data_IF_684108808662
#
_entry.id   IF_684108808662
#
_cell.length_a   1.000
_cell.length_b   1.000
_cell.length_c   1.000
_cell.angle_alpha   90.00
_cell.angle_beta   90.00
_cell.angle_gamma   90.00
#
_symmetry.space_group_name_H-M   'P 1'
#
loop_
_entity.id
_entity.type
_entity.pdbx_description
1 polymer ?
#
# COMPACT_ATOMS: atom_id res chain seq x y z
N UNK A 1 -23.41 9.00 -6.15
CA UNK A 1 -23.13 7.98 -5.11
C UNK A 1 -21.78 8.11 -4.48
N UNK A 2 -21.79 8.44 -3.26
CA UNK A 2 -20.38 8.72 -2.18
C UNK A 2 -20.26 7.40 -1.58
N UNK A 3 -18.99 6.92 -1.89
CA UNK A 3 -18.29 5.65 -1.05
C UNK A 3 -17.09 5.71 -0.51
N UNK A 4 -17.02 5.43 1.03
CA UNK A 4 -15.98 5.26 2.19
C UNK A 4 -15.81 3.67 1.72
N UNK A 5 -14.48 3.38 1.57
CA UNK A 5 -13.92 2.26 1.81
C UNK A 5 -15.18 0.71 1.58
N UNK A 6 -15.61 0.94 0.41
CA UNK A 6 -16.37 0.10 -0.02
C UNK A 6 -16.07 -1.67 0.16
N UNK A 7 -14.80 -1.76 -0.32
CA UNK A 7 -13.97 -3.09 -0.60
C UNK A 7 -13.46 -3.53 0.77
N UNK A 8 -13.43 -2.97 1.98
CA UNK A 8 -13.50 -3.26 3.07
C UNK A 8 -14.36 -4.68 3.49
N UNK A 9 -13.62 -5.70 3.81
CA UNK A 9 -14.25 -7.10 4.06
C UNK A 9 -15.09 -7.57 3.54
N UNK A 10 -15.02 -7.54 2.18
CA UNK A 10 -15.84 -8.04 1.06
C UNK A 10 -15.11 -9.32 0.58
N UNK A 11 -15.49 -10.43 0.09
CA UNK A 11 -14.98 -11.38 -0.71
C UNK A 11 -14.55 -11.01 -1.68
N UNK A 12 -14.50 -11.87 -2.60
CA UNK A 12 -13.99 -11.47 -4.32
C UNK A 12 -15.56 -11.43 -4.73
N UNK A 13 -16.35 -12.62 -4.91
CA UNK A 13 -17.77 -12.73 -5.20
C UNK A 13 -18.71 -11.36 -5.07
N UNK A 14 -18.26 -10.69 -3.94
CA UNK A 14 -19.56 -9.39 -3.77
C UNK A 14 -17.94 -8.00 -3.95
N UNK A 15 -16.93 -8.34 -4.65
CA UNK A 15 -16.63 -7.37 -4.85
C UNK A 15 -16.63 -7.68 -6.26
N UNK A 16 -17.12 -8.77 -6.89
CA UNK A 16 -16.86 -8.85 -8.26
C UNK A 16 -18.42 -8.07 -8.92
N UNK A 17 -19.42 -8.54 -8.18
CA UNK A 17 -20.62 -7.95 -7.89
C UNK A 17 -20.97 -6.56 -7.87
N UNK A 18 -19.90 -6.01 -6.67
CA UNK A 18 -20.18 -4.34 -6.24
C UNK A 18 -19.34 -3.76 -7.61
N UNK A 19 -18.30 -4.14 -8.38
CA UNK A 19 -17.72 -3.64 -9.61
C UNK A 19 -18.95 -3.52 -10.94
N UNK A 20 -19.74 -4.77 -10.86
CA UNK A 20 -20.67 -4.97 -11.60
C UNK A 20 -21.78 -3.94 -11.65
N UNK A 21 -22.11 -3.84 -10.27
CA UNK A 21 -23.20 -2.83 -10.11
C UNK A 21 -22.50 -1.32 -10.28
N UNK A 22 -21.62 -1.14 -10.31
CA UNK A 22 -21.43 0.29 -9.95
C UNK A 22 -21.01 0.90 -11.38
N UNK A 23 -20.50 -0.46 -12.71
CA UNK A 23 -20.12 0.38 -13.65
C UNK A 23 -21.64 0.08 -14.52
N UNK A 24 -22.92 -0.51 -14.25
CA UNK A 24 -24.07 0.16 -14.38
C UNK A 24 -24.67 1.03 -13.98
N UNK A 25 -24.50 1.78 -13.11
CA UNK A 25 -24.87 2.82 -12.41
C UNK A 25 -25.10 4.13 -13.49
N UNK A 26 -26.36 4.77 -13.92
CA UNK A 26 -26.31 5.96 -14.63
C UNK A 26 -25.97 6.82 -13.92
N UNK A 27 -25.48 7.17 -12.75
CA UNK A 27 -25.06 8.56 -12.24
C UNK A 27 -23.46 8.58 -11.76
N UNK A 28 -23.51 9.91 -11.40
CA UNK A 28 -21.38 10.35 -11.08
C UNK A 28 -21.73 9.22 -9.41
N UNK A 29 -20.21 8.58 -9.49
CA UNK A 29 -19.58 7.87 -8.34
C UNK A 29 -18.65 8.69 -8.07
N UNK A 30 -18.45 8.98 -6.65
CA UNK A 30 -17.51 8.94 -5.81
C UNK A 30 -16.47 8.23 -4.68
N UNK A 31 -15.71 7.69 -5.10
CA UNK A 31 -15.51 6.34 -3.96
C UNK A 31 -13.65 6.72 -3.63
N UNK A 32 -13.91 6.72 -2.43
CA UNK A 32 -12.17 6.86 -1.84
C UNK A 32 -12.39 5.12 -1.47
N UNK A 33 -11.45 4.93 -1.88
CA UNK A 33 -11.04 3.01 -1.44
C UNK A 33 -9.26 3.01 -1.54
N UNK A 34 -8.62 2.65 -1.31
CA UNK A 34 -7.19 2.03 -0.92
C UNK A 34 -7.05 0.69 -2.12
N UNK A 35 -7.95 -0.17 -2.57
CA UNK A 35 -7.85 -1.08 -3.48
C UNK A 35 -7.54 -0.11 -4.56
N UNK A 36 -5.98 -0.57 -5.56
CA UNK A 36 -5.56 0.12 -6.74
C UNK A 36 -6.74 -0.75 -8.13
N UNK A 37 -6.70 -1.86 -7.98
CA UNK A 37 -7.53 -2.70 -8.90
C UNK A 37 -8.75 -2.60 -9.11
N UNK A 38 -9.84 -2.16 -7.87
CA UNK A 38 -10.64 -1.36 -7.98
C UNK A 38 -10.98 -0.07 -8.34
N UNK A 39 -10.26 0.81 -8.18
CA UNK A 39 -9.85 1.64 -8.44
C UNK A 39 -10.25 2.11 -10.11
N UNK A 40 -8.66 1.45 -10.71
CA UNK A 40 -8.15 1.19 -11.72
C UNK A 40 -9.04 0.63 -12.94
N UNK A 41 -9.96 -0.25 -12.36
CA UNK A 41 -11.39 -0.80 -13.38
C UNK A 41 -12.40 0.43 -13.24
N UNK A 42 -12.96 0.89 -11.94
CA UNK A 42 -13.83 2.08 -12.13
C UNK A 42 -14.34 3.53 -12.41
N UNK A 43 -12.56 4.26 -12.43
CA UNK A 43 -12.30 5.35 -12.29
C UNK A 43 -12.25 5.93 -13.40
N UNK A 44 -12.78 7.06 -14.23
CA UNK A 44 -12.31 7.70 -15.30
C UNK A 44 -11.45 8.97 -14.65
N UNK A 45 -11.55 9.44 -13.51
CA UNK A 45 -10.59 10.36 -13.38
C UNK A 45 -10.30 10.19 -11.66
N UNK A 46 -8.70 10.59 -11.21
CA UNK A 46 -8.17 10.33 -9.87
C UNK A 46 -8.49 11.76 -9.24
N UNK A 47 -8.69 11.79 -8.02
CA UNK A 47 -8.30 13.33 -7.20
C UNK A 47 -7.80 12.76 -6.04
N UNK A 48 -6.42 13.40 -6.30
CA UNK A 48 -5.50 12.81 -5.03
C UNK A 48 -5.50 14.18 -4.00
N UNK A 49 -5.64 13.82 -2.68
CA UNK A 49 -5.93 14.81 -1.67
C UNK A 49 -4.56 14.79 -1.02
N UNK A 50 -3.78 15.63 -1.34
CA UNK A 50 -2.40 15.86 -0.27
C UNK A 50 -2.06 16.91 0.59
N UNK A 51 -1.83 17.15 1.47
CA UNK A 51 -1.83 18.54 2.52
C UNK A 51 -2.87 19.27 2.22
N UNK A 52 -3.75 18.53 2.12
CA UNK A 52 -5.25 19.66 2.12
C UNK A 52 -5.54 20.51 0.95
N UNK A 53 -4.83 19.92 -0.05
CA UNK A 53 -4.96 20.56 -1.55
C UNK A 53 -5.31 19.09 -2.29
N UNK A 54 -6.27 19.31 -3.62
CA UNK A 54 -6.90 18.68 -4.44
C UNK A 54 -6.10 18.75 -5.56
N UNK A 55 -5.63 17.57 -6.53
CA UNK A 55 -4.76 17.73 -7.34
C UNK A 55 -6.01 16.64 -8.09
N UNK A 56 -6.22 17.00 -9.65
CA UNK A 56 -7.02 16.53 -10.34
C UNK A 56 -6.66 15.70 -11.51
N UNK A 57 -6.42 14.58 -11.84
CA UNK A 57 -5.85 13.63 -13.15
C UNK A 57 -7.35 13.33 -14.04
N UNK A 58 -6.95 13.31 -14.86
CA UNK A 58 -8.43 13.04 -15.91
C UNK A 58 -7.29 11.56 -16.33
N UNK A 59 -8.55 10.38 -15.82
CA UNK A 59 -7.74 8.97 -16.36
C UNK A 59 -7.72 8.50 -15.35
N UNK A 60 -7.48 6.62 -15.58
CA UNK A 60 -7.15 5.70 -14.48
C UNK A 60 -6.47 5.59 -13.43
N UNK A 61 -6.44 4.69 -12.48
CA UNK A 61 -5.56 4.84 -11.47
C UNK A 61 -4.11 4.65 -12.08
N UNK A 62 -3.93 4.00 -12.93
CA UNK A 62 -2.49 3.68 -13.51
C UNK A 62 -1.90 4.64 -14.26
N UNK A 63 -2.78 5.75 -15.08
CA UNK A 63 -2.25 6.48 -15.71
C UNK A 63 -1.99 8.05 -14.61
N UNK A 64 -3.04 7.84 -13.34
CA UNK A 64 -2.26 8.81 -12.37
C UNK A 64 -0.96 8.43 -11.73
N UNK A 65 -0.83 6.87 -11.85
CA UNK A 65 0.58 6.91 -11.15
C UNK A 65 1.91 6.96 -11.94
N UNK A 66 1.77 7.27 -13.58
CA UNK A 66 2.88 7.14 -14.19
C UNK A 66 3.01 8.85 -14.08
N UNK A 67 1.63 9.86 -14.12
CA UNK A 67 2.22 10.95 -13.73
C UNK A 67 2.62 11.76 -12.32
N UNK A 68 1.88 10.85 -11.87
CA UNK A 68 3.05 10.97 -10.38
C UNK A 68 4.55 11.29 -10.37
N UNK A 69 4.87 9.89 -11.17
CA UNK A 69 6.19 9.80 -11.28
C UNK A 69 6.92 10.88 -11.80
N UNK A 70 6.21 11.00 -13.14
CA UNK A 70 6.71 12.29 -13.63
C UNK A 70 7.01 13.37 -13.36
N UNK A 71 5.85 13.89 -12.50
CA UNK A 71 5.41 15.41 -11.77
C UNK A 71 6.66 14.86 -10.55
N UNK A 72 7.05 13.71 -9.92
CA UNK A 72 7.92 13.56 -8.88
C UNK A 72 9.56 14.37 -9.30
N UNK A 73 9.70 13.44 -10.50
CA UNK A 73 11.21 13.59 -11.18
C UNK A 73 11.22 15.04 -11.87
N UNK A 74 9.92 15.61 -12.35
CA UNK A 74 10.41 17.20 -12.87
C UNK A 74 10.22 18.19 -11.65
N UNK A 75 9.62 17.62 -10.45
CA UNK A 75 9.91 18.43 -9.01
C UNK A 75 11.26 18.37 -8.83
N UNK A 76 11.90 17.81 -8.75
CA UNK A 76 13.20 16.85 -8.06
C UNK A 76 14.48 18.03 -9.15
N UNK A 77 14.16 17.91 -10.11
CA UNK A 77 15.33 18.13 -11.44
C UNK A 77 14.80 20.24 -11.15
N UNK A 78 13.45 20.50 -11.17
CA UNK A 78 13.89 22.33 -10.61
C UNK A 78 14.53 22.18 -9.00
N UNK A 79 13.83 21.70 -8.10
CA UNK A 79 14.53 22.02 -7.05
C UNK A 79 16.22 21.91 -7.38
N UNK A 80 16.89 20.43 -7.65
CA UNK A 80 18.11 20.33 -7.83
C UNK A 80 18.88 21.91 -8.42
N UNK A 81 18.46 22.40 -9.63
CA UNK A 81 18.33 23.38 -10.94
C UNK A 81 18.62 24.69 -9.70
N UNK A 82 17.44 25.01 -9.16
CA UNK A 82 17.44 26.02 -7.95
C UNK A 82 18.64 25.91 -6.97
N UNK A 83 18.95 25.04 -6.85
CA UNK A 83 19.58 24.47 -5.51
C UNK A 83 21.14 25.06 -5.87
N UNK A 84 21.50 24.28 -6.95
CA UNK A 84 22.28 24.89 -7.11
C UNK A 84 22.78 26.30 -8.14
N UNK A 85 22.06 26.98 -8.24
CA UNK A 85 21.71 28.41 -8.69
C UNK A 85 21.80 29.35 -7.42
N UNK A 86 21.11 28.83 -6.13
CA UNK A 86 20.85 29.59 -5.25
C UNK A 86 22.86 29.39 -4.38
N UNK A 87 23.39 28.34 -4.55
CA UNK A 87 24.36 27.74 -3.63
C UNK A 87 25.53 28.90 -4.45
N UNK A 88 25.45 28.95 -6.40
CA UNK A 88 26.13 29.86 -7.25
C UNK A 88 25.61 31.15 -6.59
N UNK A 89 24.92 32.05 -6.42
CA UNK A 89 24.87 33.43 -5.65
C UNK A 89 25.50 33.25 -4.54
N UNK A 90 25.06 32.67 -3.81
CA UNK A 90 25.29 32.42 -1.88
C UNK A 90 27.24 32.48 -2.27
N UNK A 91 27.68 31.98 -3.12
CA UNK A 91 29.39 31.90 -3.36
C UNK A 91 29.81 33.33 -3.61
N UNK A 92 28.92 33.49 -4.49
CA UNK A 92 29.50 35.10 -5.19
C UNK A 92 29.29 35.82 -3.94
N UNK A 93 28.32 35.97 -3.29
CA UNK A 93 28.16 36.99 -2.09
C UNK A 93 28.98 37.07 -1.70
N UNK A 94 29.36 35.54 -0.37
CA UNK A 94 30.36 35.43 0.33
C UNK A 94 31.96 35.66 -0.12
N UNK A 95 32.35 35.55 -1.15
CA UNK A 95 33.72 35.84 -2.19
C UNK A 95 33.83 37.27 -2.30
N UNK A 96 32.67 38.22 -2.27
CA UNK A 96 32.88 39.67 -2.48
C UNK A 96 31.99 40.82 -1.62
N UNK A 97 31.64 40.24 -0.53
CA UNK A 97 31.21 40.90 0.64
C UNK A 97 32.12 42.20 1.28
N UNK A 98 33.03 41.99 1.09
CA UNK A 98 34.43 42.74 1.70
C UNK A 98 34.77 43.80 0.75
N UNK A 99 34.38 43.38 -0.59
CA UNK A 99 34.93 44.52 -1.73
C UNK A 99 33.81 45.73 -1.22
N UNK A 100 34.32 46.83 -1.34
CA UNK A 100 33.69 47.94 -1.49
C UNK A 100 32.95 48.12 -2.70
N UNK A 101 34.11 48.25 -3.97
CA UNK A 101 33.50 48.15 -5.65
C UNK A 101 32.28 47.27 -6.23
N UNK A 102 32.31 46.06 -5.49
CA UNK A 102 30.99 45.12 -5.37
C UNK A 102 29.80 45.50 -4.50
N UNK A 103 30.09 46.22 -3.54
CA UNK A 103 28.55 46.36 -2.90
C UNK A 103 27.23 46.62 -3.45
N UNK A 104 27.30 47.36 -4.56
CA UNK A 104 25.93 47.15 -5.29
C UNK A 104 25.30 45.65 -5.57
N UNK A 105 26.44 45.35 -6.48
CA UNK A 105 26.36 43.33 -6.97
C UNK A 105 25.72 42.59 -5.94
N UNK A 106 26.57 42.61 -4.84
CA UNK A 106 26.27 41.86 -3.60
C UNK A 106 24.95 41.80 -3.42
N UNK A 107 24.47 43.34 -3.25
CA UNK A 107 23.26 43.47 -2.21
C UNK A 107 22.30 43.54 -3.18
N UNK A 108 22.17 43.53 -4.78
CA UNK A 108 21.31 43.27 -5.80
C UNK A 108 20.90 41.72 -5.71
N UNK A 109 22.32 40.37 -5.47
CA UNK A 109 22.11 38.77 -5.20
C UNK A 109 21.31 38.97 -4.23
N UNK A 110 21.89 39.64 -2.69
CA UNK A 110 21.26 39.20 -1.65
C UNK A 110 19.35 39.35 -1.87
N UNK A 111 19.05 40.56 -2.27
CA UNK A 111 17.39 40.68 -3.07
C UNK A 111 16.98 39.43 -3.70
N UNK A 112 17.98 39.23 -4.82
CA UNK A 112 17.49 38.06 -5.82
C UNK A 112 17.54 36.80 -4.76
N UNK A 113 18.42 36.39 -3.93
CA UNK A 113 18.28 34.64 -3.29
C UNK A 113 17.08 35.00 -2.23
N UNK A 114 16.62 36.43 -1.50
CA UNK A 114 15.34 36.65 -0.40
C UNK A 114 14.25 36.28 -1.54
N UNK A 115 13.97 36.58 -2.60
CA UNK A 115 12.83 36.60 -3.52
C UNK A 115 12.85 35.67 -4.15
N UNK A 116 13.49 34.51 -4.09
CA UNK A 116 13.06 33.07 -4.76
C UNK A 116 12.48 32.08 -3.58
N UNK A 117 11.29 32.11 -4.46
CA UNK A 117 10.64 30.85 -3.63
C UNK A 117 10.88 29.63 -3.48
N UNK A 118 11.38 28.95 -2.44
CA UNK A 118 12.13 27.90 -1.64
C UNK A 118 11.13 26.72 -2.15
N UNK A 119 11.29 25.64 -2.89
CA UNK A 119 10.95 24.75 -3.63
C UNK A 119 10.66 23.28 -2.77
N UNK A 120 9.43 23.00 -2.31
CA UNK A 120 9.52 21.97 -1.29
C UNK A 120 9.32 20.77 -1.96
N UNK A 121 10.32 19.91 -1.76
CA UNK A 121 10.36 18.56 -1.89
C UNK A 121 9.46 17.99 -1.35
N UNK A 122 8.54 16.98 -1.29
CA UNK A 122 7.46 15.88 -0.42
C UNK A 122 8.27 14.87 0.24
N UNK A 123 8.42 14.77 1.75
CA UNK A 123 9.47 13.70 2.20
C UNK A 123 8.91 12.39 1.39
N UNK A 124 9.87 11.92 1.09
CA UNK A 124 10.22 10.36 0.78
C UNK A 124 9.14 9.62 1.46
N UNK A 125 8.07 9.07 1.26
CA UNK A 125 7.27 8.29 2.27
C UNK A 125 8.19 6.98 2.77
N UNK A 126 7.82 7.07 4.16
CA UNK A 126 8.97 5.86 5.00
C UNK A 126 8.67 4.59 4.37
N UNK A 127 9.09 3.96 3.85
CA UNK A 127 10.00 2.47 3.43
C UNK A 127 9.69 1.77 4.35
N UNK A 128 8.45 1.42 4.86
CA UNK A 128 8.75 0.18 6.11
C UNK A 128 9.27 -1.31 5.38
N UNK A 129 10.29 -1.16 6.08
CA UNK A 129 10.98 -2.46 5.41
C UNK A 129 10.57 -3.35 7.25
N UNK A 130 9.80 -4.71 6.78
CA UNK A 130 9.11 -5.70 7.46
C UNK A 130 10.49 -6.58 6.81
N UNK A 131 11.28 -6.99 7.83
CA UNK A 131 11.78 -8.31 7.46
C UNK A 131 11.10 -9.35 8.66
N UNK A 132 10.34 -10.37 8.16
CA UNK A 132 9.89 -11.49 8.84
C UNK A 132 11.49 -12.71 9.10
N UNK A 133 12.26 -12.97 10.12
CA UNK A 133 13.66 -13.74 10.27
C UNK A 133 13.48 -15.05 10.70
N UNK A 134 13.20 -16.11 10.14
CA UNK A 134 13.36 -17.18 10.74
C UNK A 134 14.62 -17.66 11.49
N UNK A 135 14.91 -17.77 12.87
CA UNK A 135 15.61 -18.27 13.05
C UNK A 135 16.39 -19.82 12.66
N UNK A 136 15.28 -20.46 12.54
CA UNK A 136 15.97 -21.99 12.38
C UNK A 136 14.99 -22.67 11.66
N UNK A 137 14.85 -22.68 10.08
CA UNK A 137 14.54 -23.65 9.36
C UNK A 137 13.47 -24.93 10.03
N UNK A 138 12.45 -24.93 9.88
CA UNK A 138 11.65 -26.56 9.71
C UNK A 138 12.01 -26.83 9.03
N UNK A 139 11.14 -28.72 9.33
CA UNK A 139 12.04 -29.60 8.36
C UNK A 139 10.57 -29.50 7.12
N UNK A 140 10.90 -30.80 5.91
CA UNK A 140 10.60 -30.29 4.93
C UNK A 140 8.40 -30.13 5.00
N UNK A 141 8.29 -30.88 5.74
CA UNK A 141 6.47 -31.48 5.65
C UNK A 141 5.89 -29.78 6.98
N UNK A 142 5.46 -29.33 7.36
CA UNK A 142 4.92 -27.69 8.07
C UNK A 142 3.65 -28.45 8.81
N UNK A 143 2.90 -28.82 8.27
CA UNK A 143 1.36 -28.69 8.58
C UNK A 143 1.25 -29.80 7.53
N UNK A 144 0.16 -31.06 8.60
CA UNK A 144 -0.51 -32.27 8.12
C UNK A 144 -1.84 -31.79 8.67
N UNK A 145 -2.88 -32.15 7.70
CA UNK A 145 -4.20 -32.18 8.33
C UNK A 145 -5.17 -33.80 8.10
N UNK A 146 -5.33 -34.27 9.10
CA UNK A 146 -6.04 -35.09 7.89
C UNK A 146 -7.90 -35.69 9.17
N UNK A 147 -8.09 -35.57 7.75
CA UNK A 147 -9.96 -35.87 8.06
C UNK A 147 -9.94 -34.57 9.33
N UNK A 148 -10.15 -33.27 8.54
CA UNK A 148 -10.52 -32.42 10.35
C UNK A 148 -11.52 -31.95 10.04
N UNK A 149 -12.71 -32.02 11.03
CA UNK A 149 -14.02 -31.44 10.66
C UNK A 149 -14.30 -30.53 12.46
N UNK A 150 -14.94 -29.65 11.74
CA UNK A 150 -15.22 -28.30 12.98
C UNK A 150 -16.74 -27.68 12.26
N UNK A 151 -17.50 -27.62 13.61
CA UNK A 151 -18.77 -26.70 14.00
C UNK A 151 -19.26 -26.00 14.91
N UNK A 152 -20.04 -24.92 14.66
CA UNK A 152 -20.22 -24.13 15.23
C UNK A 152 -21.72 -24.79 16.02
N UNK A 153 -22.05 -24.84 17.16
CA UNK A 153 -23.25 -25.49 17.25
C UNK A 153 -23.72 -26.82 16.17
N UNK A 154 -24.58 -26.57 15.94
CA UNK A 154 -25.30 -27.60 15.23
C UNK A 154 -24.91 -27.69 13.40
N UNK A 155 -24.20 -26.73 12.76
CA UNK A 155 -23.74 -26.56 11.36
C UNK A 155 -22.34 -27.08 11.25
N UNK A 156 -21.71 -28.03 10.66
CA UNK A 156 -20.45 -28.26 10.47
C UNK A 156 -19.74 -26.87 9.31
N UNK A 157 -18.99 -25.94 9.60
CA UNK A 157 -18.40 -25.04 8.46
C UNK A 157 -16.96 -26.02 8.03
N UNK A 158 -16.36 -26.60 8.29
CA UNK A 158 -15.44 -27.48 7.81
C UNK A 158 -15.83 -28.87 8.07
N UNK A 159 -15.55 -30.18 7.06
CA UNK A 159 -15.86 -31.13 6.86
C UNK A 159 -15.02 -31.85 6.25
N UNK A 160 -14.44 -33.35 7.17
CA UNK A 160 -13.35 -33.53 6.50
C UNK A 160 -12.23 -33.19 5.22
N UNK A 161 -11.89 -32.10 6.38
CA UNK A 161 -10.53 -31.48 5.18
C UNK A 161 -9.15 -32.22 5.56
N UNK A 162 -8.45 -32.47 4.38
CA UNK A 162 -7.27 -33.08 4.08
C UNK A 162 -6.31 -31.92 3.21
N UNK A 163 -5.12 -31.56 3.87
CA UNK A 163 -3.48 -30.57 3.60
C UNK A 163 -2.80 -30.91 3.91
N UNK A 164 -1.62 -30.76 3.63
CA UNK A 164 -0.44 -31.01 3.31
C UNK A 164 0.04 -29.68 2.91
N UNK A 165 0.93 -29.30 4.08
CA UNK A 165 1.89 -27.33 3.56
C UNK A 165 3.29 -28.44 3.82
N UNK A 166 4.19 -27.61 2.73
CA UNK A 166 5.49 -28.08 2.88
C UNK A 166 6.36 -26.55 2.94
N UNK A 167 7.63 -26.95 3.41
CA UNK A 167 8.03 -25.40 3.93
C UNK A 167 8.69 -24.78 2.30
N UNK A 168 7.96 -23.38 2.26
CA UNK A 168 8.50 -23.02 0.92
C UNK A 168 6.77 -22.53 0.28
N UNK A 169 6.07 -23.39 0.46
CA UNK A 169 4.60 -23.36 -0.03
C UNK A 169 3.99 -21.72 -0.09
N UNK A 170 3.57 -21.32 -0.82
CA UNK A 170 2.18 -19.84 -0.49
C UNK A 170 1.32 -20.11 -0.80
N UNK A 171 0.65 -20.45 -0.14
CA UNK A 171 -0.92 -20.72 -0.10
C UNK A 171 -1.91 -19.85 0.28
N UNK A 172 -2.77 -18.89 -0.36
CA UNK A 172 -3.93 -18.47 -0.85
C UNK A 172 -4.84 -18.93 0.28
N UNK A 173 -5.62 -19.18 1.02
CA UNK A 173 -7.20 -19.21 1.56
C UNK A 173 -8.18 -18.18 1.30
N UNK A 174 -9.17 -18.54 -0.04
CA UNK A 174 -10.05 -17.84 -0.59
C UNK A 174 -11.50 -18.39 -0.57
N UNK A 175 -12.56 -17.49 -0.34
CA UNK A 175 -14.15 -18.27 -0.12
C UNK A 175 -15.15 -16.91 0.50
N UNK A 176 -16.52 -17.45 0.40
CA UNK A 176 -17.22 -16.68 0.68
C UNK A 176 -17.02 -16.22 2.11
N UNK A 177 -17.39 -14.86 2.78
CA UNK A 177 -17.72 -14.38 4.01
C UNK A 177 -18.58 -15.35 4.63
N UNK A 178 -17.98 -16.72 5.68
CA UNK A 178 -18.78 -17.38 6.53
C UNK A 178 -18.14 -18.43 6.13
N UNK A 179 -17.44 -18.58 5.10
CA UNK A 179 -16.85 -20.44 4.53
C UNK A 179 -16.18 -21.39 5.43
N UNK A 180 -15.54 -20.25 6.93
CA UNK A 180 -15.04 -21.10 7.77
C UNK A 180 -13.46 -20.32 7.62
N UNK A 181 -13.10 -19.28 7.24
CA UNK A 181 -11.87 -19.06 6.78
C UNK A 181 -11.08 -18.60 7.71
N UNK A 182 -11.70 -17.90 8.90
CA UNK A 182 -11.19 -17.66 9.95
C UNK A 182 -10.98 -19.07 11.37
N UNK A 183 -12.33 -19.41 10.88
CA UNK A 183 -12.29 -20.91 11.51
C UNK A 183 -11.19 -21.64 11.58
N UNK A 184 -10.38 -22.12 10.40
CA UNK A 184 -9.55 -22.55 9.53
C UNK A 184 -8.29 -21.96 10.07
N UNK A 185 -7.77 -21.05 10.20
CA UNK A 185 -6.88 -20.36 10.47
C UNK A 185 -6.44 -20.16 12.01
N UNK A 186 -7.49 -20.38 12.86
CA UNK A 186 -7.89 -20.56 14.59
C UNK A 186 -7.42 -21.97 14.71
N UNK A 187 -8.08 -23.17 14.07
CA UNK A 187 -7.77 -24.20 14.07
C UNK A 187 -5.81 -24.85 14.17
N UNK A 188 -5.36 -24.01 12.50
CA UNK A 188 -3.66 -24.22 12.61
C UNK A 188 -3.62 -23.39 13.80
N UNK A 189 -3.63 -22.69 14.25
CA UNK A 189 -3.16 -22.04 15.74
C UNK A 189 -3.00 -22.21 16.90
N UNK A 190 -3.94 -23.73 16.39
CA UNK A 190 -4.59 -24.03 17.99
C UNK A 190 -5.21 -23.41 18.91
N UNK A 191 -5.90 -22.56 18.18
CA UNK A 191 -6.75 -21.64 19.21
C UNK A 191 -7.73 -22.37 19.35
N UNK A 192 -8.22 -23.14 18.39
CA UNK A 192 -9.61 -23.72 18.34
C UNK A 192 -8.89 -25.65 18.40
N UNK A 193 -9.75 -26.25 19.02
CA UNK A 193 -9.50 -28.19 18.65
C UNK A 193 -10.34 -28.57 17.57
N UNK A 194 -10.13 -29.31 16.88
CA UNK A 194 -10.83 -30.28 15.84
C UNK A 194 -11.93 -31.32 17.01
N UNK A 195 -13.18 -31.21 16.24
CA UNK A 195 -13.88 -32.20 16.62
C UNK A 195 -14.03 -33.57 16.38
N UNK A 196 -13.51 -33.49 14.79
CA UNK A 196 -12.73 -34.58 14.14
C UNK A 196 -11.68 -34.77 13.55
N UNK A 197 -10.60 -36.05 13.28
CA UNK A 197 -9.67 -35.80 12.41
C UNK A 197 -8.13 -35.23 13.03
N UNK A 198 -7.25 -34.69 13.01
CA UNK A 198 -6.18 -34.31 13.44
C UNK A 198 -5.42 -33.44 12.88
N UNK A 199 -4.41 -32.59 13.33
CA UNK A 199 -3.91 -31.53 13.16
C UNK A 199 -2.04 -32.07 13.49
N UNK A 200 -1.72 -31.43 12.57
CA UNK A 200 0.48 -32.36 12.93
C UNK A 200 0.96 -31.42 12.74
N UNK A 201 1.51 -30.48 13.34
CA UNK A 201 2.66 -29.52 13.05
C UNK A 201 4.06 -30.38 12.76
N UNK A 202 4.59 -30.11 11.95
CA UNK A 202 5.89 -30.68 11.76
C UNK A 202 7.28 -30.17 12.85
N UNK A 203 8.47 -31.29 13.08
CA UNK A 203 9.12 -30.57 13.76
C UNK A 203 9.63 -29.27 13.30
N UNK A 204 9.64 -28.14 14.51
CA UNK A 204 10.69 -27.25 14.77
C UNK A 204 9.64 -26.07 13.50
N UNK A 205 8.75 -26.02 13.67
CA UNK A 205 7.20 -25.29 13.10
C UNK A 205 6.69 -24.92 14.05
N UNK A 206 6.99 -23.15 14.22
CA UNK A 206 6.27 -22.22 15.15
C UNK A 206 5.26 -21.47 14.04
N UNK A 207 4.18 -21.71 14.36
CA UNK A 207 2.48 -21.13 13.75
C UNK A 207 2.90 -19.20 14.65
N UNK A 208 3.30 -18.15 13.74
CA UNK A 208 2.82 -16.78 14.32
C UNK A 208 1.50 -16.63 13.60
N UNK A 209 0.48 -15.94 14.47
CA UNK A 209 -0.90 -15.46 14.01
C UNK A 209 -0.77 -13.97 14.91
#
# INVERSE_FOLDING_TARGET
>A
LLLDEPTNHLDLEALEWLEQYLMTFQGSIVIVSHDRFFIDRLASEIVELKRGKLTHYAGNYHFYEQQKVLNEERLIKKWEEQKAERERIQRFIDRFRYKASKAAQVQSRIKELEKMEKIEIPPTPRKIHFNIRVETPSYKEVLKIEEMSFRYEQAWVLENINLKIYRGDRIALVGVNGAGKTTFTRLISSELSPQKGRIELGERTFVGY
#
